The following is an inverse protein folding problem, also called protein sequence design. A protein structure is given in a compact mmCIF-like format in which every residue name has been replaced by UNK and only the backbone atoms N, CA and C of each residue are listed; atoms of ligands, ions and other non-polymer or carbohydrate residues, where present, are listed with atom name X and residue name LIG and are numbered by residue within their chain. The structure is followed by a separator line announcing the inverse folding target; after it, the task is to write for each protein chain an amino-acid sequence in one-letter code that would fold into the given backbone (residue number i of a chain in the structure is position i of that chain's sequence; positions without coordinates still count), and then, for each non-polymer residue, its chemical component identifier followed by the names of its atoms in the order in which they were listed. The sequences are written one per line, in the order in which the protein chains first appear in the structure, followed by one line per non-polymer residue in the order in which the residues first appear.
data_IF_867997264992
#
_entry.id   IF_867997264992
#
_cell.length_a   1.000
_cell.length_b   1.000
_cell.length_c   1.000
_cell.angle_alpha   90.00
_cell.angle_beta   90.00
_cell.angle_gamma   90.00
#
_symmetry.space_group_name_H-M   'P 1'
#
loop_
_entity.id
_entity.type
_entity.pdbx_description
1 polymer ?
#
# COMPACT_ATOMS: atom_id res chain seq x y z
N UNK A 1 -3.43 17.11 3.03
CA UNK A 1 -4.37 15.83 3.46
C UNK A 1 -6.25 16.57 2.57
N UNK A 2 -6.26 17.60 2.33
CA UNK A 2 -7.91 17.91 1.75
C UNK A 2 -7.50 17.42 0.35
N UNK A 3 -6.86 17.63 -0.56
CA UNK A 3 -6.66 17.94 -1.81
C UNK A 3 -6.78 16.33 -2.49
N UNK A 4 -6.34 14.95 -1.59
CA UNK A 4 -6.47 13.64 -1.82
C UNK A 4 -7.85 12.92 -1.59
N UNK A 5 -8.86 13.69 -0.82
CA UNK A 5 -10.45 13.53 -0.86
C UNK A 5 -10.79 14.24 -1.90
N UNK A 6 -10.27 14.96 -2.52
CA UNK A 6 -10.91 15.51 -3.73
C UNK A 6 -10.31 14.85 -5.15
N UNK A 7 -9.43 13.87 -5.10
CA UNK A 7 -9.78 12.62 -6.37
C UNK A 7 -9.78 11.80 -6.11
N UNK A 8 -10.40 11.01 -6.96
CA UNK A 8 -10.95 9.51 -6.81
C UNK A 8 -9.77 8.32 -6.55
N UNK A 9 -9.59 8.51 -5.30
CA UNK A 9 -8.54 7.29 -4.57
C UNK A 9 -9.66 6.46 -4.18
N UNK A 10 -8.84 5.27 -4.08
CA UNK A 10 -9.43 3.75 -3.08
C UNK A 10 -9.35 3.96 -2.65
N UNK A 11 -9.83 4.20 -1.22
CA UNK A 11 -9.58 4.17 -0.18
C UNK A 11 -9.56 2.38 0.55
N UNK A 12 -8.46 1.98 1.74
CA UNK A 12 -9.12 1.05 2.09
C UNK A 12 -10.09 1.44 3.03
N UNK A 13 -10.79 -0.35 3.66
CA UNK A 13 -11.96 -0.09 5.06
C UNK A 13 -11.04 0.07 6.39
N UNK A 14 -11.46 0.65 7.23
CA UNK A 14 -10.78 1.22 8.44
C UNK A 14 -10.10 -0.44 9.13
N UNK A 15 -11.26 -1.18 8.92
CA UNK A 15 -11.04 -2.96 9.45
C UNK A 15 -9.63 -3.13 9.16
N UNK A 16 -9.08 -3.07 7.88
CA UNK A 16 -7.61 -3.71 7.65
C UNK A 16 -7.01 -3.30 8.62
N UNK A 17 -6.67 -2.30 8.58
CA UNK A 17 -5.42 -1.93 10.17
C UNK A 17 -5.51 -2.46 10.90
N UNK A 18 -6.49 -3.53 11.50
CA UNK A 18 -6.47 -4.13 12.56
C UNK A 18 -6.16 -5.74 11.98
N UNK A 19 -6.24 -6.42 10.59
CA UNK A 19 -5.52 -7.34 10.33
C UNK A 19 -3.91 -8.02 11.11
N UNK A 20 -4.04 -9.66 11.57
CA UNK A 20 -3.04 -10.28 11.61
C UNK A 20 -1.60 -10.10 10.96
N UNK A 21 -0.70 -9.70 11.10
CA UNK A 21 0.93 -9.43 11.09
C UNK A 21 0.53 -11.21 10.51
N UNK A 22 1.11 -11.13 8.67
CA UNK A 22 1.18 -13.14 8.40
C UNK A 22 2.79 -12.76 7.21
N UNK A 23 3.34 -11.58 7.41
CA UNK A 23 4.52 -11.66 6.01
C UNK A 23 5.49 -10.81 6.83
N UNK A 24 6.44 -11.15 6.95
CA UNK A 24 8.06 -10.84 7.35
C UNK A 24 8.54 -9.92 6.10
N UNK A 25 8.62 -9.11 5.70
CA UNK A 25 9.11 -8.13 4.29
C UNK A 25 10.70 -8.03 4.75
N UNK A 26 11.17 -8.30 4.12
CA UNK A 26 12.88 -7.75 3.99
C UNK A 26 13.17 -6.85 3.01
N UNK A 27 13.29 -5.65 3.59
CA UNK A 27 13.22 -4.27 1.95
C UNK A 27 12.06 -3.47 2.35
N UNK A 28 12.46 -1.90 1.94
CA UNK A 28 11.14 -1.43 1.73
C UNK A 28 11.55 -0.40 0.45
N UNK A 29 12.29 -1.23 -0.66
CA UNK A 29 12.22 -0.57 -1.92
C UNK A 29 10.56 -0.43 -2.64
N UNK A 30 10.47 0.76 -3.75
CA UNK A 30 9.39 0.93 -4.49
C UNK A 30 8.70 -0.41 -5.18
N UNK A 31 9.56 -1.40 -5.43
CA UNK A 31 9.14 -2.57 -6.18
C UNK A 31 8.57 -3.11 -5.41
N UNK A 32 8.60 -3.18 -4.15
CA UNK A 32 8.22 -4.39 -2.96
C UNK A 32 6.37 -3.78 -2.65
N UNK A 33 6.49 -2.65 -2.45
CA UNK A 33 5.24 -2.11 -2.80
C UNK A 33 4.45 -1.41 -3.80
N UNK A 34 4.95 -1.63 -5.00
CA UNK A 34 4.20 -2.14 -6.21
C UNK A 34 3.80 -3.07 -6.96
N UNK A 35 4.04 -4.13 -6.14
CA UNK A 35 3.41 -5.16 -6.42
C UNK A 35 3.43 -6.58 -5.59
N UNK A 36 4.63 -7.09 -4.71
CA UNK A 36 3.86 -8.03 -3.84
C UNK A 36 2.69 -6.86 -2.22
N UNK A 37 3.10 -6.26 -1.91
CA UNK A 37 2.56 -5.54 -1.14
C UNK A 37 0.68 -4.78 -1.96
N UNK A 38 1.07 -4.85 -3.01
CA UNK A 38 -0.69 -4.07 -4.31
C UNK A 38 -0.97 -5.55 -4.28
N UNK A 39 -0.47 -6.79 -4.04
CA UNK A 39 -1.44 -7.84 -4.46
C UNK A 39 -2.26 -8.37 -3.06
N UNK A 40 -1.51 -8.47 -1.89
CA UNK A 40 -1.60 -8.28 -0.53
C UNK A 40 -2.78 -7.20 0.25
N UNK A 41 -2.62 -6.16 -0.33
CA UNK A 41 -4.31 -5.45 -0.58
C UNK A 41 -4.77 -5.32 -1.06
N UNK A 42 -4.91 -6.01 -2.37
CA UNK A 42 -5.69 -6.15 -3.09
C UNK A 42 -6.74 -7.56 -2.48
N UNK A 43 -5.97 -8.56 -2.27
CA UNK A 43 -6.32 -9.39 -1.79
C UNK A 43 -6.74 -9.30 -0.65
N UNK A 44 -6.74 -8.54 0.74
CA UNK A 44 -7.06 -7.98 1.87
C UNK A 44 -8.61 -7.22 1.57
N UNK A 45 -8.41 -6.21 0.54
CA UNK A 45 -10.43 -5.84 0.37
C UNK A 45 -10.83 -6.11 -0.18
N UNK A 46 -10.83 -8.17 -0.48
CA UNK A 46 -11.59 -8.51 -1.36
C UNK A 46 -11.31 -9.91 -0.17
N UNK A 47 -11.37 -9.74 0.71
CA UNK A 47 -11.16 -10.81 2.40
C UNK A 47 -10.84 -12.14 1.93
N UNK A 48 -9.70 -12.38 0.82
CA UNK A 48 -9.15 -13.62 0.55
C UNK A 48 -8.21 -13.85 1.66
N UNK A 49 -6.89 -12.78 1.78
CA UNK A 49 -5.52 -13.16 2.44
C UNK A 49 -5.26 -12.68 4.33
N UNK A 50 -6.31 -11.70 4.15
CA UNK A 50 -6.77 -11.10 5.51
C UNK A 50 -4.99 -11.22 6.62
N UNK A 51 -4.08 -10.36 5.90
CA UNK A 51 -3.00 -10.67 7.16
C UNK A 51 -1.87 -9.06 5.97
N UNK A 52 -1.19 -8.78 7.49
CA UNK A 52 -0.52 -7.68 7.05
C UNK A 52 1.06 -8.25 6.93
N UNK A 53 1.34 -7.07 6.93
CA UNK A 53 3.29 -6.89 6.28
C UNK A 53 4.14 -6.33 7.30
N UNK A 54 4.75 -6.92 8.10
CA UNK A 54 6.14 -6.57 9.25
C UNK A 54 7.21 -6.10 7.93
N UNK A 55 7.37 -4.74 8.27
CA UNK A 55 8.70 -4.78 6.97
C UNK A 55 9.91 -4.28 7.85
N UNK A 56 11.21 -5.13 7.64
CA UNK A 56 12.11 -4.77 8.01
C UNK A 56 13.53 -4.13 7.38
N UNK A 57 13.51 -2.89 7.60
CA UNK A 57 14.72 -2.35 6.49
C UNK A 57 16.01 -3.08 6.93
N UNK A 58 16.45 -3.23 5.44
CA UNK A 58 18.25 -4.09 5.09
C UNK A 58 18.82 -3.38 5.41
N UNK A 59 18.90 -2.13 5.13
CA UNK A 59 19.77 -0.85 4.63
C UNK A 59 20.13 0.18 5.86
N UNK A 60 21.28 0.80 6.33
CA UNK A 60 20.83 2.39 7.31
C UNK A 60 20.43 3.39 6.31
N UNK A 61 20.54 3.55 5.11
CA UNK A 61 20.09 4.61 4.85
C UNK A 61 18.66 4.57 3.86
N UNK A 62 17.76 5.59 4.61
CA UNK A 62 16.46 6.39 4.34
C UNK A 62 15.57 5.92 5.78
N UNK A 63 14.65 6.30 6.36
CA UNK A 63 14.04 6.32 7.63
C UNK A 63 12.84 5.07 7.45
N UNK A 64 12.01 4.20 8.36
CA UNK A 64 11.31 3.42 8.21
C UNK A 64 9.89 4.54 8.75
N UNK A 65 10.77 5.45 9.46
CA UNK A 65 9.50 6.49 10.08
C UNK A 65 8.42 7.04 9.07
N UNK A 66 8.87 7.13 7.79
CA UNK A 66 7.39 7.19 7.13
C UNK A 66 6.59 6.87 7.08
N UNK A 67 6.53 5.54 7.45
CA UNK A 67 5.08 4.37 7.32
C UNK A 67 4.62 4.89 9.01
N UNK A 68 5.13 4.85 9.86
CA UNK A 68 5.06 5.00 11.42
C UNK A 68 4.20 6.32 11.25
N UNK A 69 4.64 7.21 10.73
CA UNK A 69 3.85 8.69 10.72
C UNK A 69 2.12 8.63 10.31
N UNK A 70 2.10 7.55 9.13
CA UNK A 70 1.27 7.34 8.36
C UNK A 70 0.64 6.31 8.88
N UNK A 71 0.46 5.69 9.44
CA UNK A 71 -0.08 4.14 9.92
C UNK A 71 0.09 3.07 8.88
N UNK A 72 1.33 2.99 8.35
CA UNK A 72 1.79 2.16 7.51
C UNK A 72 1.14 2.44 6.34
N UNK A 73 0.41 3.60 5.56
CA UNK A 73 -0.22 3.88 4.50
C UNK A 73 0.91 4.37 3.77
N UNK A 74 0.09 4.26 2.52
CA UNK A 74 0.78 4.95 1.15
C UNK A 74 0.32 4.83 -0.05
N UNK A 75 0.24 5.80 -0.84
CA UNK A 75 -0.42 6.10 -1.94
C UNK A 75 0.40 4.92 -3.26
N UNK A 76 -0.32 4.44 -3.94
CA UNK A 76 0.24 3.71 -5.28
C UNK A 76 -0.72 4.29 -6.31
N UNK A 77 0.05 4.56 -7.55
CA UNK A 77 -0.55 5.34 -8.32
C UNK A 77 -0.39 4.47 -9.97
N UNK A 78 -1.47 3.83 -9.86
CA UNK A 78 -1.31 3.10 -11.27
C UNK A 78 -1.97 3.88 -12.94
N UNK A 79 -0.83 4.25 -13.64
CA UNK A 79 -0.99 4.81 -14.65
C UNK A 79 -0.37 4.23 -16.03
N UNK A 80 -1.50 4.15 -16.73
CA UNK A 80 -1.02 3.47 -18.28
C UNK A 80 -1.93 4.15 -19.86
N UNK A 81 -2.00 3.10 -20.88
CA UNK A 81 -2.68 3.45 -21.70
C UNK A 81 -3.34 2.02 -21.49
N UNK A 82 -4.93 2.63 -21.83
CA UNK A 82 -5.90 1.46 -22.35
C UNK A 82 -6.60 1.38 -23.65
N UNK A 83 -6.39 0.86 -24.84
CA UNK A 83 -7.18 1.11 -26.07
C UNK A 83 -6.97 2.55 -26.27
N UNK A 84 -5.57 2.87 -26.42
CA UNK A 84 -4.89 4.56 -26.86
C UNK A 84 -5.40 5.62 -25.46
N UNK A 85 -6.08 5.35 -24.68
CA UNK A 85 -6.55 6.16 -23.56
C UNK A 85 -5.81 6.22 -22.34
N UNK A 86 -5.33 7.42 -21.68
CA UNK A 86 -4.73 7.37 -20.87
C UNK A 86 -5.49 6.78 -19.50
N UNK A 87 -5.05 6.27 -18.70
CA UNK A 87 -5.94 5.70 -17.43
C UNK A 87 -4.70 5.89 -16.24
N UNK A 88 -5.63 6.56 -15.00
CA UNK A 88 -5.18 6.43 -13.92
C UNK A 88 -5.49 6.59 -12.73
N UNK A 89 -5.46 5.46 -11.77
CA UNK A 89 -6.28 5.13 -10.83
C UNK A 89 -4.94 5.68 -9.21
N UNK A 90 -5.78 6.11 -8.35
CA UNK A 90 -5.03 6.05 -7.03
C UNK A 90 -5.62 4.84 -6.50
N UNK A 91 -4.49 4.58 -5.45
CA UNK A 91 -5.01 3.37 -4.43
C UNK A 91 -4.19 3.73 -3.02
N UNK A 92 -4.89 3.74 -2.15
CA UNK A 92 -4.32 4.16 -1.11
C UNK A 92 -4.13 2.55 -0.05
N UNK A 93 -3.00 2.05 0.17
CA UNK A 93 -2.99 0.51 -0.05
C UNK A 93 -2.49 0.88 2.01
N UNK A 94 -2.98 -0.37 2.70
CA UNK A 94 -3.01 -0.41 3.59
C UNK A 94 -2.04 -1.95 4.19
N UNK A 95 -1.40 -2.28 3.37
CA UNK A 95 -0.85 -3.72 3.59
C UNK A 95 0.49 -3.59 4.47
N UNK A 96 0.90 -2.78 4.80
CA UNK A 96 2.09 -2.78 5.96
C UNK A 96 1.78 -2.28 6.95
N UNK A 97 2.08 -2.95 7.87
CA UNK A 97 1.73 -2.87 9.73
C UNK A 97 2.78 -1.79 10.48
#
# INVERSE_FOLDING_TARGET
MEQLRSGKAEWPDQSLLNLPEKVLQFGTGVLLRGLPDYFIDKANKQGIFNGRIVVVKSTDRGGTDAFDVQNGLYSLLERGYEAGVKTEKVIVNAAIS
#
